data_IF_764505739645
#
_entry.id   IF_764505739645
#
_cell.length_a   1.000
_cell.length_b   1.000
_cell.length_c   1.000
_cell.angle_alpha   90.00
_cell.angle_beta   90.00
_cell.angle_gamma   90.00
#
_symmetry.space_group_name_H-M   'P 1'
#
loop_
_entity.id
_entity.type
_entity.pdbx_description
1 polymer ?
#
# COMPACT_ATOMS: atom_id res chain seq x y z
N UNK A 1 -7.98 12.49 -15.01
CA UNK A 1 -6.94 12.59 -14.03
C UNK A 1 -7.72 13.04 -12.66
N UNK A 2 -7.78 12.83 -11.51
CA UNK A 2 -8.58 13.54 -10.35
C UNK A 2 -7.96 12.48 -9.62
N UNK A 3 -7.15 11.35 -9.54
CA UNK A 3 -6.63 10.14 -8.73
C UNK A 3 -5.72 10.91 -8.12
N UNK A 4 -4.42 11.61 -8.73
CA UNK A 4 -3.77 12.43 -8.26
C UNK A 4 -3.57 13.27 -7.25
N UNK A 5 -4.13 14.07 -7.75
CA UNK A 5 -5.01 15.18 -6.63
C UNK A 5 -5.45 14.89 -6.21
N UNK A 6 -6.77 14.26 -5.47
CA UNK A 6 -7.05 13.45 -4.50
C UNK A 6 -6.13 13.04 -3.41
N UNK A 7 -4.86 12.21 -4.05
CA UNK A 7 -3.96 11.74 -2.91
C UNK A 7 -3.31 13.44 -2.61
N UNK A 8 -2.52 14.13 -3.26
CA UNK A 8 -1.68 15.09 -2.59
C UNK A 8 -2.98 16.10 -1.85
N UNK A 9 -3.77 15.89 -1.55
CA UNK A 9 -4.56 16.47 -0.75
C UNK A 9 -5.33 15.59 0.49
N UNK A 10 -4.30 14.49 0.54
CA UNK A 10 -4.30 13.93 1.88
C UNK A 10 -2.93 14.33 2.93
N UNK A 11 -3.94 14.06 4.20
CA UNK A 11 -2.90 13.88 5.32
C UNK A 11 -1.61 13.28 5.41
N UNK A 12 -0.34 13.49 5.43
CA UNK A 12 1.05 12.88 6.18
C UNK A 12 0.62 11.98 7.07
N UNK A 13 0.73 10.56 6.93
CA UNK A 13 0.99 9.29 7.72
C UNK A 13 1.58 10.11 8.97
N UNK A 14 0.70 9.80 9.77
CA UNK A 14 1.16 10.11 11.53
C UNK A 14 0.92 8.98 12.44
N UNK A 15 1.61 9.02 13.36
CA UNK A 15 1.45 8.34 14.70
C UNK A 15 0.89 9.20 16.06
N UNK A 16 -0.51 8.66 16.20
CA UNK A 16 -0.95 9.92 17.63
C UNK A 16 -1.57 8.66 18.52
N UNK A 17 -1.26 8.99 19.87
CA UNK A 17 -2.19 8.36 20.97
C UNK A 17 -1.93 6.83 20.77
N UNK A 18 -1.13 6.10 20.07
CA UNK A 18 -0.80 4.35 19.80
C UNK A 18 -1.57 4.07 18.46
N UNK A 19 -2.50 4.95 17.64
CA UNK A 19 -2.95 4.96 16.54
C UNK A 19 -2.34 5.79 15.59
N UNK A 20 -2.20 4.04 14.23
CA UNK A 20 -1.33 5.04 12.74
C UNK A 20 -2.89 5.72 12.04
N UNK A 21 -2.71 6.95 11.66
CA UNK A 21 -3.45 7.45 10.48
C UNK A 21 -2.60 7.71 9.42
N UNK A 22 -3.45 6.34 8.36
CA UNK A 22 -2.53 6.10 7.23
C UNK A 22 -3.22 6.17 5.80
N UNK A 23 -2.83 7.14 5.51
CA UNK A 23 -3.39 7.96 3.57
C UNK A 23 -2.67 6.04 3.01
N UNK A 24 -4.15 5.75 2.09
CA UNK A 24 -3.80 4.67 1.32
C UNK A 24 -5.08 4.27 0.35
N UNK A 25 -4.16 3.16 -0.28
CA UNK A 25 -5.42 2.81 -1.05
C UNK A 25 -6.44 1.85 -0.26
N UNK A 26 -7.81 1.50 -0.04
CA UNK A 26 -8.43 0.45 0.63
C UNK A 26 -9.49 -0.59 -0.69
N UNK A 27 -9.45 -2.05 -0.69
CA UNK A 27 -9.60 -2.65 -1.30
C UNK A 27 -10.67 -3.57 -0.54
N UNK A 28 -11.48 -3.47 -0.60
CA UNK A 28 -12.93 -4.96 0.22
C UNK A 28 -12.55 -6.15 -0.59
N UNK A 29 -12.15 -6.71 0.27
CA UNK A 29 -11.72 -8.35 -0.41
C UNK A 29 -13.17 -9.20 -0.42
N UNK A 30 -13.46 -9.75 -1.32
CA UNK A 30 -14.93 -10.35 -1.44
C UNK A 30 -14.94 -11.95 -1.35
N UNK A 31 -15.57 -12.94 -1.12
CA UNK A 31 -15.44 -14.52 -0.70
C UNK A 31 -14.15 -14.95 -1.58
N UNK A 32 -13.30 -15.32 -0.13
CA UNK A 32 -12.13 -16.14 -1.12
C UNK A 32 -12.19 -17.50 -1.34
N UNK A 33 -11.31 -17.69 -2.37
CA UNK A 33 -11.66 -19.44 -3.09
C UNK A 33 -9.93 -19.34 -2.75
N UNK A 34 -9.91 -20.51 -2.17
CA UNK A 34 -8.21 -21.28 -2.09
C UNK A 34 -7.93 -21.92 -2.94
N UNK A 35 -7.09 -21.60 -3.32
CA UNK A 35 -5.87 -22.55 -4.32
C UNK A 35 -4.71 -23.22 -3.53
N UNK A 36 -4.01 -23.92 -3.49
CA UNK A 36 -3.18 -24.64 -2.77
C UNK A 36 -2.01 -25.00 -4.23
N UNK A 37 -0.85 -23.97 -4.11
CA UNK A 37 0.31 -24.43 -5.41
C UNK A 37 1.42 -24.73 -4.23
N UNK A 38 1.47 -26.31 -4.23
CA UNK A 38 2.59 -26.91 -3.33
C UNK A 38 2.41 -26.51 -1.48
N UNK A 39 3.62 -25.58 -1.11
CA UNK A 39 3.32 -25.60 0.17
C UNK A 39 2.68 -24.33 0.74
N UNK A 40 2.44 -23.11 -0.80
CA UNK A 40 1.69 -21.88 -0.21
C UNK A 40 0.59 -21.82 -0.34
N UNK A 41 0.33 -21.36 0.19
CA UNK A 41 -1.73 -20.75 0.08
C UNK A 41 -2.07 -19.30 -0.54
N UNK A 42 -2.10 -19.65 -1.95
CA UNK A 42 -2.84 -18.61 -2.79
C UNK A 42 -4.17 -18.42 -2.50
N UNK A 43 -5.00 -17.31 -2.14
CA UNK A 43 -6.38 -16.67 -2.07
C UNK A 43 -6.81 -16.09 -3.19
N UNK A 44 -7.36 -16.50 -4.13
CA UNK A 44 -7.77 -15.74 -5.48
C UNK A 44 -9.50 -15.50 -4.81
N UNK A 45 -9.72 -13.70 -4.78
CA UNK A 45 -10.71 -13.15 -4.21
C UNK A 45 -10.99 -12.05 -5.22
N UNK A 46 -12.31 -11.74 -5.02
CA UNK A 46 -13.11 -10.23 -6.39
C UNK A 46 -12.93 -9.10 -4.92
N UNK A 47 -12.39 -8.23 -5.82
CA UNK A 47 -12.34 -6.70 -5.00
C UNK A 47 -13.42 -5.89 -5.55
N UNK A 48 -13.89 -5.27 -5.03
CA UNK A 48 -15.06 -4.16 -5.41
C UNK A 48 -14.29 -3.01 -7.12
N UNK A 49 -12.83 -2.77 -7.04
CA UNK A 49 -12.03 -2.19 -7.59
C UNK A 49 -10.61 -2.53 -8.57
N UNK A 50 -10.19 -3.42 -7.93
CA UNK A 50 -9.46 -3.97 -9.00
C UNK A 50 -10.36 -5.10 -9.28
N UNK A 51 -10.88 -5.86 -9.48
CA UNK A 51 -11.46 -6.59 -10.03
C UNK A 51 -11.39 -8.21 -9.40
N UNK A 52 -10.35 -9.13 -10.11
CA UNK A 52 -9.74 -10.02 -9.02
C UNK A 52 -8.42 -10.25 -9.23
N UNK A 53 -8.16 -10.61 -7.99
CA UNK A 53 -6.70 -10.58 -7.01
C UNK A 53 -6.15 -11.92 -6.55
N UNK A 54 -5.30 -12.18 -6.51
CA UNK A 54 -4.30 -13.55 -5.89
C UNK A 54 -3.82 -12.60 -5.23
N UNK A 55 -4.00 -13.47 -3.83
CA UNK A 55 -3.09 -12.66 -2.17
C UNK A 55 -2.14 -14.61 -1.79
N UNK A 56 -1.24 -13.85 -1.77
CA UNK A 56 -0.39 -14.82 -1.53
C UNK A 56 0.24 -14.32 0.05
N UNK A 57 0.02 -15.18 0.88
CA UNK A 57 0.61 -14.83 2.47
C UNK A 57 0.69 -16.34 3.04
N UNK A 58 0.99 -16.58 4.16
CA UNK A 58 1.42 -17.53 5.11
C UNK A 58 0.13 -17.87 6.04
N UNK A 59 -0.58 -16.81 6.39
CA UNK A 59 -2.14 -16.61 7.04
C UNK A 59 -3.26 -17.79 6.72
N UNK A 60 -3.74 -18.45 7.43
CA UNK A 60 -5.01 -18.70 6.88
C UNK A 60 -6.21 -17.53 6.93
N UNK A 61 -6.54 -16.85 5.95
CA UNK A 61 -7.24 -16.23 5.67
C UNK A 61 -8.88 -16.75 5.40
N UNK A 62 -8.98 -18.11 5.29
CA UNK A 62 -10.46 -18.65 5.44
C UNK A 62 -11.30 -18.44 6.76
N UNK A 63 -10.29 -17.74 7.47
CA UNK A 63 -10.80 -18.25 9.23
C UNK A 63 -11.42 -16.52 9.44
N UNK A 64 -11.35 -15.87 8.92
CA UNK A 64 -11.26 -14.36 8.80
C UNK A 64 -12.67 -13.44 7.83
N UNK A 65 -13.66 -12.87 8.81
CA UNK A 65 -14.80 -12.13 7.89
C UNK A 65 -13.70 -11.11 7.63
N UNK A 66 -14.92 -10.37 6.35
CA UNK A 66 -14.52 -9.04 6.23
C UNK A 66 -12.90 -8.54 6.14
N UNK A 67 -12.56 -8.63 5.25
CA UNK A 67 -11.12 -8.33 4.73
C UNK A 67 -10.90 -7.40 3.66
N UNK A 68 -9.93 -6.80 4.04
CA UNK A 68 -9.54 -5.27 3.17
C UNK A 68 -8.40 -5.49 3.18
N UNK A 69 -7.86 -5.65 1.75
CA UNK A 69 -6.16 -5.53 1.62
C UNK A 69 -6.23 -3.25 1.37
N UNK A 70 -5.32 -3.22 2.29
CA UNK A 70 -4.00 -1.81 2.84
C UNK A 70 -3.05 -1.75 1.25
N UNK A 71 -2.78 -0.41 0.71
CA UNK A 71 -1.46 -0.87 0.24
C UNK A 71 -1.21 0.74 0.26
N UNK A 72 -0.84 0.59 1.60
CA UNK A 72 -0.25 2.09 2.14
C UNK A 72 0.68 2.89 0.99
N UNK A 73 0.43 3.97 1.32
CA UNK A 73 1.11 5.05 0.44
C UNK A 73 2.97 5.65 0.20
N UNK A 74 3.14 5.67 -0.68
CA UNK A 74 4.75 5.43 -0.72
C UNK A 74 4.82 6.83 -1.31
N UNK A 75 5.42 8.30 -0.37
CA UNK A 75 5.61 9.01 -1.03
C UNK A 75 6.58 9.53 -2.09
N UNK A 76 7.50 8.45 -2.48
CA UNK A 76 8.41 8.58 -3.70
C UNK A 76 7.18 8.09 -4.93
N UNK A 77 5.98 7.64 -4.75
CA UNK A 77 5.08 7.96 -5.79
C UNK A 77 4.92 9.15 -6.53
N UNK A 78 4.95 10.06 -5.48
CA UNK A 78 4.24 11.55 -5.60
C UNK A 78 5.17 12.68 -5.69
N UNK A 79 6.69 11.84 -6.10
CA UNK A 79 7.71 12.78 -6.23
C UNK A 79 7.87 13.74 -4.90
N UNK A 80 7.47 13.49 -3.99
CA UNK A 80 7.56 13.58 -2.17
C UNK A 80 8.79 13.18 -1.55
N UNK A 81 9.65 13.78 -2.45
CA UNK A 81 11.36 13.27 -1.21
C UNK A 81 10.89 13.71 0.05
N UNK A 82 10.68 12.39 0.84
CA UNK A 82 11.02 12.83 2.32
C UNK A 82 12.24 13.76 2.52
N UNK A 83 12.38 14.66 2.89
CA UNK A 83 13.88 15.73 3.46
C UNK A 83 13.53 14.95 4.96
N UNK A 84 14.41 13.88 4.75
CA UNK A 84 14.09 13.11 6.18
C UNK A 84 15.05 11.85 6.20
N UNK A 85 15.74 11.68 5.60
CA UNK A 85 17.14 10.82 5.77
C UNK A 85 18.02 11.50 6.12
N UNK A 86 18.16 11.70 7.35
CA UNK A 86 19.83 12.12 7.93
C UNK A 86 19.64 11.31 9.73
N UNK A 87 19.57 10.14 9.60
CA UNK A 87 19.85 9.76 10.45
C UNK A 87 21.19 9.44 10.54
N UNK A 88 22.25 10.24 10.83
CA UNK A 88 23.49 10.26 11.01
C UNK A 88 23.98 9.20 12.33
N UNK A 89 24.11 8.17 11.96
CA UNK A 89 24.86 7.44 12.87
C UNK A 89 25.86 7.62 12.78
N UNK A 90 26.89 8.61 13.62
CA UNK A 90 28.06 9.23 13.56
C UNK A 90 28.27 8.18 14.85
N UNK A 91 29.01 7.03 14.93
CA UNK A 91 29.89 5.99 15.32
C UNK A 91 31.12 4.92 14.97
N UNK A 92 31.34 5.90 13.94
CA UNK A 92 32.96 4.88 13.88
C UNK A 92 33.79 6.06 13.06
N UNK A 93 35.35 6.48 13.69
CA UNK A 93 36.34 7.14 12.94
C UNK A 93 37.11 6.38 12.29
N UNK A 94 36.60 6.50 10.77
CA UNK A 94 37.52 6.32 9.70
C UNK A 94 37.12 7.50 8.95
N UNK A 95 39.02 7.84 8.10
CA UNK A 95 39.12 8.92 7.68
C UNK A 95 39.67 8.12 6.10
N UNK A 96 38.45 8.35 5.40
CA UNK A 96 38.23 8.02 3.44
C UNK A 96 37.40 8.65 3.43
N UNK A 97 37.49 10.20 3.23
CA UNK A 97 36.75 10.70 2.07
C UNK A 97 36.96 10.41 0.55
N UNK A 98 35.39 9.49 0.38
CA UNK A 98 35.00 9.90 -0.96
C UNK A 98 33.68 10.70 -1.19
N UNK A 99 34.11 12.13 -1.53
CA UNK A 99 33.14 13.01 -1.80
C UNK A 99 31.59 12.27 -2.63
N UNK A 100 30.85 12.00 -1.68
CA UNK A 100 29.56 11.42 -2.87
C UNK A 100 28.82 12.71 -3.14
N UNK A 101 28.79 13.45 -4.65
CA UNK A 101 28.31 14.43 -4.92
C UNK A 101 26.66 14.56 -4.58
N UNK A 102 25.66 15.47 -3.75
CA UNK A 102 24.92 15.46 -3.88
C UNK A 102 23.88 15.48 -5.41
N UNK A 103 23.51 14.08 -5.25
CA UNK A 103 22.19 13.62 -6.45
C UNK A 103 20.92 15.04 -6.47
N UNK A 104 21.31 15.51 -7.93
CA UNK A 104 20.47 16.45 -7.79
C UNK A 104 18.86 15.91 -8.12
N UNK A 105 18.32 16.39 -7.56
CA UNK A 105 16.64 16.37 -7.16
C UNK A 105 16.09 15.84 -8.54
N UNK A 106 15.39 14.60 -8.39
CA UNK A 106 14.76 13.75 -9.88
C UNK A 106 14.23 15.18 -10.57
N UNK A 107 13.73 15.23 -11.92
CA UNK A 107 13.18 16.67 -12.69
C UNK A 107 11.57 16.49 -12.31
N UNK A 108 10.85 17.51 -12.13
CA UNK A 108 9.32 17.38 -11.92
C UNK A 108 8.32 16.04 -12.58
N UNK A 109 8.35 15.29 -12.16
CA UNK A 109 7.15 14.56 -12.99
C UNK A 109 5.75 15.08 -13.02
N UNK A 110 5.24 15.02 -14.66
CA UNK A 110 4.22 15.34 -14.48
C UNK A 110 3.19 14.66 -14.16
N UNK A 111 1.80 15.47 -13.60
CA UNK A 111 0.72 14.70 -12.75
C UNK A 111 0.33 13.13 -13.44
N UNK A 112 0.19 13.32 -15.20
CA UNK A 112 -0.24 12.72 -15.99
C UNK A 112 0.36 10.82 -16.12
N UNK A 113 1.81 11.34 -16.14
CA UNK A 113 2.74 10.26 -16.04
C UNK A 113 2.98 9.44 -14.61
N UNK A 114 2.79 10.34 -13.49
CA UNK A 114 2.31 9.99 -12.15
C UNK A 114 1.03 9.33 -11.82
N UNK A 115 0.23 9.69 -12.75
CA UNK A 115 -0.82 8.51 -12.47
C UNK A 115 -0.92 7.34 -13.11
N UNK A 116 -0.41 7.17 -14.21
CA UNK A 116 -0.23 5.94 -14.92
C UNK A 116 1.02 5.34 -14.91
N UNK A 117 1.79 5.79 -13.81
CA UNK A 117 2.83 5.02 -13.33
C UNK A 117 2.10 4.31 -11.57
N UNK A 118 1.65 5.04 -11.59
CA UNK A 118 0.25 4.25 -10.04
C UNK A 118 -0.34 3.39 -10.52
N UNK A 119 -1.04 3.11 -11.53
CA UNK A 119 -1.57 2.20 -12.27
C UNK A 119 -0.99 1.47 -12.65
N UNK A 120 -0.12 1.76 -13.19
CA UNK A 120 1.42 0.59 -13.78
C UNK A 120 1.93 -0.52 -12.67
N UNK A 121 2.26 0.27 -11.38
CA UNK A 121 2.61 -0.18 -10.43
C UNK A 121 1.18 -1.14 -9.54
N UNK A 122 0.06 -0.94 -9.68
CA UNK A 122 -0.85 -1.92 -9.01
C UNK A 122 -0.88 -2.81 -9.90
N UNK A 123 -0.44 -2.95 -11.26
CA UNK A 123 -1.00 -4.35 -11.90
C UNK A 123 0.39 -4.91 -11.62
N UNK A 124 1.45 -4.79 -11.17
CA UNK A 124 2.44 -5.45 -10.80
C UNK A 124 2.38 -6.17 -9.28
N UNK A 125 2.79 -7.18 -9.05
CA UNK A 125 2.73 -7.86 -7.60
C UNK A 125 3.38 -6.06 -6.53
N UNK A 126 2.59 -6.38 -5.63
CA UNK A 126 2.77 -5.18 -4.66
C UNK A 126 2.64 -5.88 -3.11
N UNK A 127 3.23 -5.47 -2.06
CA UNK A 127 2.86 -5.47 -0.75
C UNK A 127 1.79 -4.76 0.14
N UNK A 128 1.16 -5.67 0.28
CA UNK A 128 -0.56 -5.16 0.71
C UNK A 128 -0.38 -5.31 2.85
N UNK A 129 -1.02 -4.09 3.22
CA UNK A 129 -1.24 -4.90 4.77
C UNK A 129 -2.78 -4.98 4.77
N UNK A 130 -3.14 -6.05 5.11
CA UNK A 130 -4.42 -6.95 5.37
C UNK A 130 -5.05 -6.82 7.03
N UNK A 131 -6.38 -5.81 6.47
CA UNK A 131 -7.21 -5.53 7.85
C UNK A 131 -8.20 -6.21 7.71
N UNK A 132 -8.77 -6.49 9.16
CA UNK A 132 -10.04 -6.98 9.26
C UNK A 132 -10.69 -6.15 10.10
N UNK A 133 -12.11 -5.56 9.73
CA UNK A 133 -12.96 -5.08 10.30
C UNK A 133 -13.70 -5.36 11.55
N UNK A 134 -13.40 -4.78 13.07
CA UNK A 134 -14.16 -5.23 14.19
C UNK A 134 -15.21 -4.68 14.47
N UNK A 135 -16.29 -4.88 13.70
CA UNK A 135 -18.11 -4.71 14.07
C UNK A 135 -19.31 -4.27 13.07
N UNK A 136 -20.37 -4.49 13.20
CA UNK A 136 -21.08 -3.39 12.29
C UNK A 136 -21.04 -1.60 12.24
N UNK A 137 -20.95 -1.71 13.06
CA UNK A 137 -21.51 0.05 13.59
C UNK A 137 -20.03 0.82 13.70
N UNK A 138 -18.71 0.58 13.99
CA UNK A 138 -18.01 1.44 14.11
C UNK A 138 -16.71 0.92 13.24
N UNK A 139 -16.18 1.35 12.59
CA UNK A 139 -14.98 0.42 11.56
C UNK A 139 -13.48 1.08 12.31
N UNK A 140 -13.67 0.03 13.50
CA UNK A 140 -12.43 -0.36 13.96
C UNK A 140 -11.43 -1.62 13.02
N UNK A 141 -10.26 -0.88 12.23
CA UNK A 141 -9.80 -2.17 11.46
C UNK A 141 -8.65 -2.53 12.40
N UNK A 142 -8.49 -3.92 12.76
CA UNK A 142 -7.16 -4.54 13.10
C UNK A 142 -6.37 -5.25 12.12
N UNK A 143 -5.05 -4.69 12.38
CA UNK A 143 -3.87 -5.66 11.67
C UNK A 143 -4.00 -7.42 11.27
N UNK A 144 -4.01 -7.87 10.20
CA UNK A 144 -4.23 -9.46 10.66
C UNK A 144 -2.69 -9.68 10.15
N UNK A 145 -1.94 -9.21 9.04
CA UNK A 145 -0.64 -9.12 8.98
C UNK A 145 0.07 -7.93 8.15
N UNK A 146 1.70 -7.80 7.86
CA UNK A 146 2.12 -6.78 7.56
C UNK A 146 2.34 -6.67 5.93
N UNK A 147 2.52 -5.92 5.77
CA UNK A 147 3.03 -5.52 3.97
C UNK A 147 4.34 -6.53 3.70
N UNK A 148 5.12 -6.85 3.97
CA UNK A 148 6.30 -7.85 3.79
C UNK A 148 5.71 -9.09 3.41
N UNK A 149 4.64 -9.45 4.44
CA UNK A 149 4.21 -10.64 4.71
C UNK A 149 2.86 -11.12 3.44
N UNK A 150 2.16 -10.30 2.87
CA UNK A 150 1.19 -10.38 1.74
C UNK A 150 1.36 -9.64 0.47
N UNK A 151 1.56 -10.28 -0.86
CA UNK A 151 1.62 -10.38 -1.76
C UNK A 151 0.28 -10.11 -2.53
N UNK A 152 0.05 -9.09 -3.75
CA UNK A 152 -1.34 -9.03 -4.07
C UNK A 152 -1.02 -8.84 -5.31
N UNK A 153 -1.47 -9.99 -6.64
CA UNK A 153 -1.56 -9.56 -7.92
C UNK A 153 -2.97 -9.45 -8.50
N UNK A 154 -2.62 -8.33 -9.23
CA UNK A 154 -4.41 -8.12 -9.97
C UNK A 154 -4.28 -9.05 -11.30
N UNK A 155 -4.96 -9.93 -11.61
CA UNK A 155 -5.14 -11.20 -12.65
C UNK A 155 -6.03 -10.73 -13.73
N UNK A 156 -6.60 -9.74 -13.79
CA UNK A 156 -7.49 -9.09 -15.03
C UNK A 156 -7.17 -7.86 -14.98
N UNK A 157 -7.32 -7.01 -16.52
CA UNK A 157 -7.24 -5.92 -16.96
C UNK A 157 -8.25 -4.85 -16.69
N UNK A 158 -8.41 -5.14 -15.04
CA UNK A 158 -9.60 -4.64 -14.61
C UNK A 158 -9.06 -2.50 -14.94
N UNK A 159 -10.73 -2.04 -15.60
CA UNK A 159 -10.26 -0.81 -15.63
C UNK A 159 -9.89 0.16 -14.21
N UNK A 160 -9.22 0.67 -13.91
CA UNK A 160 -8.56 1.19 -12.67
C UNK A 160 -9.06 2.55 -12.59
N UNK A 161 -10.51 3.27 -13.66
CA UNK A 161 -10.63 4.32 -13.43
C UNK A 161 -11.61 4.59 -12.21
N UNK A 162 -12.08 4.03 -11.05
CA UNK A 162 -12.51 3.86 -10.09
C UNK A 162 -12.11 3.97 -9.14
N UNK A 163 -10.60 3.81 -9.14
CA UNK A 163 -9.26 3.70 -7.92
C UNK A 163 -9.76 5.41 -7.17
N UNK A 164 -10.33 6.13 -7.43
CA UNK A 164 -10.01 7.99 -6.65
C UNK A 164 -11.26 7.60 -5.29
N UNK A 165 -12.51 6.18 -5.60
CA UNK A 165 -13.12 6.07 -4.40
C UNK A 165 -12.59 5.04 -3.67
N UNK A 166 -11.18 4.35 -3.84
CA UNK A 166 -10.56 3.49 -2.63
C UNK A 166 -9.66 4.47 -1.76
N UNK A 167 -9.24 5.92 -1.87
CA UNK A 167 -8.05 6.71 -1.69
C UNK A 167 -9.31 7.13 -0.24
N UNK A 168 -8.62 6.63 1.23
CA UNK A 168 -9.03 7.04 2.23
C UNK A 168 -8.07 7.38 3.62
N UNK A 169 -7.81 7.72 3.92
CA UNK A 169 -7.21 7.68 5.84
C UNK A 169 -7.54 6.86 6.82
N UNK A 170 -7.09 5.70 6.59
CA UNK A 170 -7.74 4.64 7.75
C UNK A 170 -6.59 5.05 9.82
N UNK A 171 -7.47 5.01 10.26
CA UNK A 171 -6.68 5.32 11.91
C UNK A 171 -6.71 3.79 12.13
N UNK A 172 -5.42 3.10 11.91
CA UNK A 172 -5.06 1.51 12.12
C UNK A 172 -4.38 1.44 13.78
N UNK A 173 -5.73 0.51 14.77
CA UNK A 173 -4.91 -0.52 15.84
C UNK A 173 -3.75 -0.99 15.69
#
# INVERSE_FOLDING_TARGET
MKLYDRFQELPVPSFLGKRMKLSCLTFRVGPLSVSRTGSEQVFRAQTTTLGIVEISTAEDLSKLDFLTLVHPWIDFLLGRHSVGETISKEETDDESSSESEPSSPPPPMDRHTAALQLIARLRQPFGALLLTSMGQDVVEYRRVTSESLVTVQVQEDTPLDHLIDCVRTLDVL
#
